data_IF_136113194846
#
_entry.id   IF_136113194846
#
_cell.length_a   1.000
_cell.length_b   1.000
_cell.length_c   1.000
_cell.angle_alpha   90.00
_cell.angle_beta   90.00
_cell.angle_gamma   90.00
#
_symmetry.space_group_name_H-M   'P 1'
#
loop_
_entity.id
_entity.type
_entity.pdbx_description
1 polymer ?
#
# COMPACT_ATOMS: atom_id res chain seq x y z
N UNK A 1 39.56 34.85 -61.39
CA UNK A 1 39.07 36.04 -59.58
C UNK A 1 38.02 35.25 -59.55
N UNK A 2 37.41 33.75 -58.77
CA UNK A 2 36.22 33.64 -58.12
C UNK A 2 36.10 33.38 -56.55
N UNK A 3 35.16 34.06 -56.46
CA UNK A 3 35.19 34.15 -55.23
C UNK A 3 34.43 32.87 -54.27
N UNK A 4 35.16 32.04 -53.57
CA UNK A 4 34.81 30.70 -52.97
C UNK A 4 33.48 31.15 -52.46
N UNK A 5 32.36 30.47 -51.58
CA UNK A 5 31.09 30.59 -51.22
C UNK A 5 31.35 29.79 -50.11
N UNK A 6 31.53 30.20 -48.92
CA UNK A 6 31.27 29.43 -47.85
C UNK A 6 30.36 29.18 -47.22
N UNK A 7 30.21 27.40 -47.96
CA UNK A 7 28.38 27.04 -47.03
C UNK A 7 28.66 26.73 -45.75
N UNK A 8 28.42 27.33 -44.72
CA UNK A 8 28.40 26.87 -43.58
C UNK A 8 26.90 26.25 -42.86
N UNK A 9 27.16 25.04 -42.99
CA UNK A 9 26.44 24.05 -42.54
C UNK A 9 26.11 24.58 -40.89
N UNK A 10 24.93 25.32 -41.05
CA UNK A 10 24.00 25.34 -39.50
C UNK A 10 23.73 24.20 -39.11
N UNK A 11 24.20 23.74 -38.01
CA UNK A 11 23.82 22.51 -37.12
C UNK A 11 22.79 23.31 -35.87
N UNK A 12 21.61 22.78 -36.12
CA UNK A 12 20.40 22.72 -35.31
C UNK A 12 20.61 22.62 -33.95
N UNK A 13 20.34 23.59 -33.24
CA UNK A 13 20.76 23.18 -31.57
C UNK A 13 19.70 22.69 -31.13
N UNK A 14 20.10 21.79 -30.49
CA UNK A 14 19.48 21.37 -29.28
C UNK A 14 17.84 21.70 -28.98
N UNK A 15 17.51 22.43 -29.30
CA UNK A 15 16.06 23.31 -28.70
C UNK A 15 15.12 23.14 -29.88
N UNK A 16 15.81 23.52 -31.38
CA UNK A 16 15.01 23.37 -32.22
C UNK A 16 14.97 21.55 -32.91
N UNK A 17 15.53 20.93 -32.58
CA UNK A 17 15.33 19.27 -32.60
C UNK A 17 14.08 18.82 -31.84
N UNK A 18 13.90 19.45 -30.92
CA UNK A 18 12.61 18.87 -30.31
C UNK A 18 11.30 19.83 -29.98
N UNK A 19 11.06 20.80 -30.98
CA UNK A 19 10.35 21.06 -31.62
C UNK A 19 9.97 20.77 -33.17
N UNK A 20 10.66 20.11 -33.63
CA UNK A 20 10.68 19.85 -34.73
C UNK A 20 9.90 18.68 -34.94
N UNK A 21 10.74 17.47 -34.01
CA UNK A 21 9.78 16.23 -33.49
C UNK A 21 8.69 16.25 -32.92
N UNK A 22 8.32 17.44 -32.32
CA UNK A 22 6.56 17.43 -31.93
C UNK A 22 5.73 17.84 -33.14
N UNK A 23 6.53 18.27 -34.35
CA UNK A 23 5.11 18.86 -35.01
C UNK A 23 4.51 18.03 -36.69
N UNK A 24 5.74 16.71 -36.51
CA UNK A 24 5.56 15.53 -37.66
C UNK A 24 4.79 14.37 -37.17
N UNK A 25 4.52 14.10 -35.72
CA UNK A 25 3.32 13.60 -35.31
C UNK A 25 2.35 13.74 -35.03
N UNK A 26 1.79 14.89 -36.01
CA UNK A 26 0.32 15.43 -35.39
C UNK A 26 -1.49 15.00 -36.29
N UNK A 27 -0.73 14.31 -37.28
CA UNK A 27 -1.62 14.11 -38.38
C UNK A 27 -2.32 12.24 -38.09
N UNK A 28 -2.30 11.64 -36.95
CA UNK A 28 -3.15 10.39 -37.35
C UNK A 28 -3.40 9.75 -36.01
N UNK A 29 -4.67 10.17 -35.66
CA UNK A 29 -5.53 9.50 -34.68
C UNK A 29 -5.80 10.03 -33.59
N UNK A 30 -7.27 10.88 -33.85
CA UNK A 30 -8.09 11.12 -33.04
C UNK A 30 -9.33 10.05 -33.09
N UNK A 31 -9.03 9.80 -31.49
CA UNK A 31 -9.27 8.66 -31.12
C UNK A 31 -9.06 7.78 -29.96
N UNK A 32 -9.22 7.59 -28.83
CA UNK A 32 -8.90 7.56 -27.60
C UNK A 32 -7.37 7.77 -27.23
N UNK A 33 -7.25 9.00 -26.22
CA UNK A 33 -6.22 9.12 -25.23
C UNK A 33 -6.83 9.81 -24.15
N UNK A 34 -8.04 9.87 -23.72
CA UNK A 34 -7.83 10.47 -22.22
C UNK A 34 -7.54 9.51 -20.96
N UNK A 35 -6.64 8.89 -20.85
CA UNK A 35 -6.16 7.93 -19.86
C UNK A 35 -4.65 8.21 -19.26
N UNK A 36 -4.15 9.34 -18.86
CA UNK A 36 -3.20 9.22 -17.93
C UNK A 36 -2.61 10.20 -17.61
N UNK A 37 -3.29 10.44 -16.22
CA UNK A 37 -3.00 11.41 -15.16
C UNK A 37 -3.62 11.00 -13.66
N UNK A 38 -3.33 9.69 -14.05
CA UNK A 38 -3.66 8.65 -12.62
C UNK A 38 -2.12 8.99 -12.04
N UNK A 39 -2.08 9.56 -11.06
CA UNK A 39 -0.57 9.27 -10.10
C UNK A 39 -0.29 7.75 -10.06
N UNK A 40 0.72 7.52 -10.53
CA UNK A 40 1.08 5.83 -10.56
C UNK A 40 1.44 6.43 -8.47
N UNK A 41 0.32 5.96 -7.90
CA UNK A 41 0.51 5.14 -6.33
C UNK A 41 1.18 3.46 -6.89
N UNK A 42 2.41 3.34 -6.90
CA UNK A 42 2.83 1.62 -6.98
C UNK A 42 2.22 1.00 -5.57
N UNK A 43 0.74 1.01 -5.99
CA UNK A 43 0.25 -0.36 -5.20
C UNK A 43 0.86 -1.68 -6.17
N UNK A 44 1.76 -2.59 -4.92
CA UNK A 44 2.04 -3.70 -5.49
C UNK A 44 1.55 -4.48 -5.90
N UNK A 45 1.35 -4.89 -7.21
CA UNK A 45 0.74 -5.59 -7.96
C UNK A 45 -0.40 -6.95 -7.84
N UNK A 46 0.12 -7.28 -6.42
CA UNK A 46 -0.94 -8.74 -6.30
C UNK A 46 -1.47 -8.45 -4.73
N UNK A 47 -1.31 -7.25 -3.85
CA UNK A 47 -1.97 -7.14 -2.88
C UNK A 47 -3.37 -6.67 -2.76
N UNK A 48 -4.32 -7.74 -2.12
CA UNK A 48 -5.78 -7.23 -2.08
C UNK A 48 -5.99 -6.63 -0.70
N UNK A 49 -7.25 -6.16 -0.75
CA UNK A 49 -7.88 -5.35 0.32
C UNK A 49 -7.83 -6.06 1.72
N UNK A 50 -7.66 -6.10 2.37
CA UNK A 50 -7.78 -6.35 3.89
C UNK A 50 -9.10 -5.99 4.12
N UNK A 51 -10.23 -7.51 4.64
CA UNK A 51 -11.26 -7.24 5.13
C UNK A 51 -11.42 -6.46 6.64
N UNK A 52 -12.89 -5.45 6.79
CA UNK A 52 -12.72 -4.75 7.59
C UNK A 52 -13.16 -4.75 9.07
N UNK A 53 -13.07 -5.08 10.09
CA UNK A 53 -13.89 -5.38 11.18
C UNK A 53 -13.79 -4.12 12.26
N UNK A 54 -14.84 -3.84 12.69
CA UNK A 54 -15.42 -2.86 13.68
C UNK A 54 -15.09 -2.94 15.02
N UNK A 55 -14.37 -3.00 15.96
CA UNK A 55 -13.97 -3.20 17.25
C UNK A 55 -14.38 -1.71 18.75
N UNK A 56 -15.04 -2.35 19.74
CA UNK A 56 -15.12 -1.33 21.15
C UNK A 56 -14.15 -1.19 21.44
N UNK A 57 -13.78 0.09 21.73
CA UNK A 57 -13.12 0.68 22.24
C UNK A 57 -13.82 0.57 24.03
N UNK A 58 -12.90 0.17 24.94
CA UNK A 58 -12.91 0.49 26.00
C UNK A 58 -11.69 0.57 27.15
N UNK A 59 -11.42 1.06 28.11
CA UNK A 59 -10.75 1.25 29.21
C UNK A 59 -9.24 1.13 28.83
N UNK A 60 -8.50 1.23 27.19
CA UNK A 60 -7.70 1.52 26.55
C UNK A 60 -7.42 -0.15 26.16
N UNK A 61 -8.46 -0.75 25.63
CA UNK A 61 -8.61 -2.16 25.21
C UNK A 61 -9.24 -2.04 23.98
N UNK A 62 -9.35 -2.98 22.60
CA UNK A 62 -10.49 -3.22 22.24
C UNK A 62 -10.54 -4.67 22.27
N UNK A 63 -11.80 -4.82 22.16
CA UNK A 63 -12.90 -6.18 22.25
C UNK A 63 -13.62 -6.60 20.81
N UNK A 64 -13.50 -7.69 20.15
CA UNK A 64 -14.22 -7.68 18.94
C UNK A 64 -14.72 -9.72 19.26
N UNK A 65 -16.11 -9.80 18.67
CA UNK A 65 -16.70 -11.05 18.70
C UNK A 65 -16.30 -11.84 17.55
N UNK A 66 -15.50 -12.93 17.74
CA UNK A 66 -15.00 -13.97 16.28
C UNK A 66 -15.96 -15.40 16.39
N UNK A 67 -17.30 -15.32 15.44
CA UNK A 67 -17.77 -16.20 14.98
C UNK A 67 -17.69 -16.59 13.28
N UNK A 68 -18.70 -17.54 13.28
CA UNK A 68 -18.31 -18.29 12.28
C UNK A 68 -18.63 -17.15 10.68
N UNK A 69 -19.06 -16.30 10.73
CA UNK A 69 -19.29 -15.05 9.92
C UNK A 69 -18.59 -14.08 9.90
N UNK A 70 -17.31 -13.92 11.24
CA UNK A 70 -15.71 -12.83 10.80
C UNK A 70 -15.42 -13.09 9.80
N UNK A 71 -14.39 -12.22 9.42
CA UNK A 71 -13.36 -12.38 8.45
C UNK A 71 -12.21 -13.14 9.15
N UNK A 72 -11.85 -13.24 10.85
CA UNK A 72 -11.01 -13.89 11.17
C UNK A 72 -11.59 -15.29 11.71
N UNK A 73 -12.68 -15.85 11.15
CA UNK A 73 -13.05 -16.83 11.72
C UNK A 73 -12.39 -18.00 11.06
N UNK A 74 -11.49 -18.04 10.19
CA UNK A 74 -10.05 -19.46 9.70
C UNK A 74 -8.70 -18.94 10.16
N UNK A 75 -8.37 -19.75 10.33
CA UNK A 75 -6.70 -20.03 10.99
C UNK A 75 -6.13 -19.25 9.69
N UNK A 76 -5.38 -18.66 9.52
CA UNK A 76 -4.55 -17.85 8.59
C UNK A 76 -4.81 -16.53 8.11
N UNK A 77 -6.26 -16.42 8.45
CA UNK A 77 -7.22 -15.19 8.03
C UNK A 77 -6.76 -14.31 8.64
N UNK A 78 -6.62 -12.77 8.19
CA UNK A 78 -5.93 -11.59 8.63
C UNK A 78 -7.35 -10.81 8.66
N UNK A 79 -7.49 -9.34 9.16
CA UNK A 79 -8.47 -8.75 9.50
C UNK A 79 -8.07 -6.80 9.63
N UNK A 80 -8.10 -6.03 8.88
CA UNK A 80 -7.96 -4.33 9.52
C UNK A 80 -9.21 -4.61 10.29
N UNK A 81 -8.67 -4.14 11.96
CA UNK A 81 -9.79 -3.74 12.76
C UNK A 81 -9.63 -2.36 13.08
N UNK A 82 -10.60 -1.81 13.13
CA UNK A 82 -11.47 -0.39 13.07
C UNK A 82 -12.07 0.01 14.57
N UNK A 83 -11.22 1.02 15.36
CA UNK A 83 -12.35 1.65 16.33
C UNK A 83 -12.14 3.29 16.45
N UNK A 84 -12.38 3.43 17.71
CA UNK A 84 -11.87 5.09 18.18
C UNK A 84 -11.28 5.64 18.62
N UNK A 85 -10.52 4.35 18.62
CA UNK A 85 -8.89 4.41 19.83
C UNK A 85 -7.43 4.00 18.52
N UNK A 86 -8.32 3.07 17.85
CA UNK A 86 -7.20 2.93 17.37
C UNK A 86 -7.22 1.72 16.23
N UNK A 87 -6.56 2.10 14.89
CA UNK A 87 -6.39 0.93 13.72
C UNK A 87 -4.89 -0.17 14.28
N UNK A 88 -5.98 -1.41 13.99
CA UNK A 88 -5.11 -2.75 14.64
C UNK A 88 -5.09 -3.78 13.01
N UNK A 89 -4.06 -3.87 12.87
CA UNK A 89 -4.03 -5.43 12.10
C UNK A 89 -3.75 -6.62 12.60
N UNK A 90 -4.60 -7.42 12.44
CA UNK A 90 -4.84 -8.80 13.32
C UNK A 90 -4.80 -9.94 12.32
N UNK A 91 -4.02 -10.92 12.72
CA UNK A 91 -4.23 -12.03 12.15
C UNK A 91 -3.86 -13.27 12.74
N UNK A 92 -5.61 -14.48 12.55
CA UNK A 92 -5.11 -15.74 13.15
C UNK A 92 -4.35 -16.54 12.94
N UNK A 93 -3.53 -16.64 14.11
CA UNK A 93 -2.37 -17.54 13.82
C UNK A 93 -2.35 -19.41 14.05
N UNK A 94 -3.42 -19.79 15.20
CA UNK A 94 -4.22 -20.84 15.07
C UNK A 94 -5.53 -20.73 15.98
N UNK A 95 -6.00 -21.78 16.63
CA UNK A 95 -7.09 -22.11 16.88
C UNK A 95 -7.45 -20.74 17.51
N UNK A 96 -6.92 -20.72 19.07
CA UNK A 96 -6.99 -19.61 19.64
C UNK A 96 -6.31 -18.43 19.83
N UNK A 97 -5.00 -18.58 18.70
CA UNK A 97 -3.72 -17.34 18.50
C UNK A 97 -4.27 -16.43 17.83
N UNK A 98 -3.78 -15.24 18.66
CA UNK A 98 -4.13 -14.15 17.28
C UNK A 98 -2.89 -13.40 17.57
N UNK A 99 -2.71 -12.22 16.29
CA UNK A 99 -1.48 -11.37 16.52
C UNK A 99 -1.89 -10.47 16.25
N UNK A 100 -1.52 -9.04 17.06
CA UNK A 100 -2.01 -7.80 16.94
C UNK A 100 -1.04 -6.98 16.33
N UNK A 101 -1.20 -5.91 15.42
CA UNK A 101 -0.06 -5.10 15.25
C UNK A 101 -0.85 -3.62 14.86
N UNK A 102 -0.06 -2.54 15.20
CA UNK A 102 -0.58 -1.51 14.83
C UNK A 102 -0.73 -1.41 13.20
N UNK A 103 -1.92 -0.97 12.83
CA UNK A 103 -1.96 -0.62 11.30
C UNK A 103 -0.95 1.06 10.60
N UNK A 104 -0.42 1.69 11.61
CA UNK A 104 0.29 2.74 11.21
C UNK A 104 1.29 2.40 10.57
N UNK A 105 1.69 2.16 9.37
CA UNK A 105 3.35 2.18 8.56
C UNK A 105 4.09 3.36 9.16
N UNK A 106 5.02 2.14 9.33
CA UNK A 106 6.10 2.93 10.15
C UNK A 106 7.05 3.87 9.09
N UNK A 107 7.10 3.90 7.91
CA UNK A 107 7.48 4.43 6.99
C UNK A 107 7.05 6.26 7.32
N UNK A 108 5.88 6.63 6.72
CA UNK A 108 4.92 7.56 6.51
C UNK A 108 3.71 7.66 6.88
N UNK A 109 3.50 6.93 8.20
CA UNK A 109 2.33 6.80 9.10
C UNK A 109 1.13 6.42 8.02
N UNK A 110 1.10 5.86 6.92
CA UNK A 110 -0.26 5.38 5.75
C UNK A 110 -0.81 4.46 6.87
N UNK A 111 -2.18 4.11 6.72
CA UNK A 111 -2.95 2.99 7.37
C UNK A 111 -2.22 2.20 6.38
N UNK A 112 -2.31 0.83 6.82
CA UNK A 112 -1.85 -0.65 5.48
C UNK A 112 -3.01 -1.03 5.80
N UNK A 113 -3.38 -1.16 4.57
CA UNK A 113 -4.70 -2.11 4.21
C UNK A 113 -4.95 -3.21 3.35
N UNK A 114 -3.39 -3.45 2.95
CA UNK A 114 -3.43 -4.52 1.44
C UNK A 114 -2.77 -5.66 2.65
N UNK A 115 -3.03 -6.60 1.58
CA UNK A 115 -2.24 -8.21 1.74
C UNK A 115 -1.96 -9.03 0.63
N UNK A 116 -0.94 -9.74 0.78
CA UNK A 116 -0.34 -10.50 -0.32
C UNK A 116 0.08 -11.68 0.73
N UNK A 117 -0.98 -13.16 0.06
CA UNK A 117 -0.65 -14.03 1.38
C UNK A 117 -0.40 -14.05 2.84
N UNK A 118 0.36 -14.18 3.55
CA UNK A 118 0.72 -13.32 5.17
C UNK A 118 1.32 -12.36 5.20
N UNK A 119 1.42 -11.63 4.19
CA UNK A 119 2.30 -10.45 4.58
C UNK A 119 1.27 -9.08 4.83
N UNK A 120 1.44 -8.01 5.08
CA UNK A 120 0.59 -7.19 5.24
C UNK A 120 1.42 -6.15 4.33
N UNK A 121 0.98 -5.47 3.66
CA UNK A 121 1.62 -4.56 2.48
C UNK A 121 0.42 -2.64 2.60
N UNK A 122 1.78 -1.99 2.63
CA UNK A 122 1.41 -0.44 3.16
C UNK A 122 1.06 -0.22 1.05
N UNK A 123 0.00 0.83 1.47
CA UNK A 123 -0.34 1.26 -0.18
C UNK A 123 0.19 2.19 -0.28
N UNK A 124 0.91 3.03 -0.03
CA UNK A 124 1.53 4.32 -0.17
C UNK A 124 2.78 3.86 -1.14
N UNK A 125 3.99 3.27 -0.36
CA UNK A 125 4.83 3.19 -0.91
C UNK A 125 5.58 1.76 -1.02
N UNK A 126 4.60 0.10 -0.60
CA UNK A 126 5.19 -0.69 -0.74
C UNK A 126 5.64 -1.32 0.22
N UNK A 127 6.00 -0.95 1.71
CA UNK A 127 6.70 -1.47 2.59
C UNK A 127 5.51 -2.74 3.12
N UNK A 128 6.42 -3.67 3.18
CA UNK A 128 5.81 -5.18 3.67
C UNK A 128 6.15 -5.81 5.15
N UNK A 129 5.06 -6.07 5.54
CA UNK A 129 5.19 -6.71 7.41
C UNK A 129 4.95 -7.64 7.37
N UNK A 130 5.37 -8.79 8.15
CA UNK A 130 5.08 -9.93 8.62
C UNK A 130 3.40 -10.07 9.68
N UNK A 131 3.05 -11.11 9.57
CA UNK A 131 1.66 -10.98 10.88
C UNK A 131 2.15 -10.16 12.04
N UNK A 132 3.28 -10.91 12.39
CA UNK A 132 4.01 -10.09 13.36
C UNK A 132 4.16 -8.80 13.45
N UNK A 133 4.41 -7.83 12.40
CA UNK A 133 4.81 -6.48 12.33
C UNK A 133 6.13 -6.94 11.74
N UNK A 134 7.16 -7.88 11.76
CA UNK A 134 8.47 -7.46 11.46
C UNK A 134 8.29 -7.05 9.72
N UNK A 135 9.62 -6.28 9.26
CA UNK A 135 10.29 -5.67 8.16
C UNK A 135 10.30 -6.57 6.93
N UNK A 136 8.89 -6.83 5.88
CA UNK A 136 9.90 -8.08 5.12
C UNK A 136 10.80 -7.20 3.77
N UNK A 137 10.30 -5.94 3.89
CA UNK A 137 10.73 -5.06 2.79
C UNK A 137 10.66 -3.44 2.80
N UNK A 138 11.04 -2.80 2.58
CA UNK A 138 11.19 -1.42 3.26
C UNK A 138 10.15 -0.72 1.79
N UNK A 139 10.17 0.68 1.86
CA UNK A 139 11.15 1.60 2.53
C UNK A 139 10.88 1.74 3.82
N UNK A 140 10.19 0.93 4.49
CA UNK A 140 10.27 1.37 6.10
C UNK A 140 11.44 0.57 6.69
N UNK A 141 12.32 1.22 7.47
CA UNK A 141 13.26 0.41 8.48
C UNK A 141 13.03 -0.13 9.82
N UNK A 142 11.39 0.42 10.37
CA UNK A 142 11.27 -0.29 11.86
C UNK A 142 9.92 -1.04 11.85
N UNK A 143 9.91 -2.38 12.77
CA UNK A 143 9.19 -3.29 13.08
C UNK A 143 7.41 -2.38 13.07
N UNK A 144 7.03 -2.98 12.97
CA UNK A 144 5.34 -2.05 13.19
C UNK A 144 5.12 -2.69 15.27
N UNK A 145 4.42 -1.94 15.81
CA UNK A 145 4.12 -2.19 17.16
C UNK A 145 3.35 -3.11 17.73
N UNK A 146 3.34 -3.98 17.94
CA UNK A 146 2.67 -5.17 18.62
C UNK A 146 1.75 -4.94 19.53
N UNK A 147 0.72 -5.43 19.83
CA UNK A 147 -0.26 -5.23 21.10
C UNK A 147 -0.55 -6.93 21.80
N UNK A 148 -0.85 -7.11 23.11
CA UNK A 148 -1.06 -7.81 23.65
C UNK A 148 -2.34 -8.44 23.16
N UNK A 149 -2.51 -9.61 23.16
CA UNK A 149 -4.02 -10.11 22.69
C UNK A 149 -4.26 -11.25 23.64
N UNK A 150 -5.58 -11.06 24.07
CA UNK A 150 -6.39 -12.69 24.97
C UNK A 150 -7.50 -13.15 24.01
N UNK A 151 -7.65 -13.69 23.78
CA UNK A 151 -8.97 -14.67 23.24
C UNK A 151 -9.78 -16.03 24.24
N UNK A 152 -11.12 -15.63 24.45
CA UNK A 152 -11.60 -16.50 25.03
C UNK A 152 -13.31 -15.93 25.18
N UNK A 153 -14.05 -17.51 24.87
CA UNK A 153 -15.67 -17.32 24.92
C UNK A 153 -16.03 -16.78 23.24
N UNK A 154 -15.13 -16.73 22.55
CA UNK A 154 -14.97 -16.22 21.03
C UNK A 154 -15.77 -14.47 21.28
N UNK A 155 -14.86 -14.15 22.24
CA UNK A 155 -14.06 -12.77 22.07
C UNK A 155 -12.69 -12.49 22.15
N UNK A 156 -11.99 -11.47 21.38
CA UNK A 156 -10.61 -11.19 21.19
C UNK A 156 -10.83 -10.25 22.00
N UNK A 157 -9.79 -9.82 22.93
CA UNK A 157 -9.44 -8.98 23.57
C UNK A 157 -7.83 -8.01 23.13
N UNK A 158 -7.46 -6.95 23.13
CA UNK A 158 -6.79 -6.78 22.31
C UNK A 158 -6.10 -4.87 23.42
N UNK A 159 -5.07 -5.02 23.87
CA UNK A 159 -4.56 -4.32 25.16
C UNK A 159 -3.73 -3.40 23.76
N UNK A 160 -3.99 -1.82 23.82
CA UNK A 160 -3.58 -0.96 23.39
C UNK A 160 -2.06 -0.44 23.84
#
# INVERSE_FOLDING_TARGET
MHPIEDTETLRPSRREFCVHACQTASLVAAGAMWQACGGNSMSPSNATSLPTVAATAASGALSLTIDAASPLAAIGSAALVNSSAANVLVSRTAQDAFTAVTAVCTHEACTISGISGSIYVCPCHGSQFSASGGVVKGPAAQPLRQFTTRFSGNVLTITL
#
